data_IF_240734946442
#
_entry.id   IF_240734946442
#
_cell.length_a   1.000
_cell.length_b   1.000
_cell.length_c   1.000
_cell.angle_alpha   90.00
_cell.angle_beta   90.00
_cell.angle_gamma   90.00
#
_symmetry.space_group_name_H-M   'P 1'
#
loop_
_entity.id
_entity.type
_entity.pdbx_description
1 polymer ?
#
# COMPACT_ATOMS: atom_id res chain seq x y z
N UNK A 1 -11.95 17.94 -16.11
CA UNK A 1 -11.28 17.11 -14.79
C UNK A 1 -10.01 15.72 -15.58
N UNK A 2 -10.30 15.14 -16.42
CA UNK A 2 -9.30 14.13 -17.24
C UNK A 2 -8.29 14.76 -17.80
N UNK A 3 -8.44 15.59 -18.24
CA UNK A 3 -6.56 16.84 -18.72
C UNK A 3 -6.08 16.98 -17.19
N UNK A 4 -6.61 17.40 -16.15
CA UNK A 4 -6.01 17.24 -14.85
C UNK A 4 -5.51 16.48 -14.10
N UNK A 5 -6.17 14.95 -14.57
CA UNK A 5 -5.86 13.66 -14.02
C UNK A 5 -4.56 13.08 -14.59
N UNK A 6 -4.69 13.47 -16.11
CA UNK A 6 -3.51 13.07 -17.26
C UNK A 6 -2.21 14.17 -16.90
N UNK A 7 -2.23 15.01 -16.31
CA UNK A 7 -1.31 16.02 -15.82
C UNK A 7 -0.83 15.46 -14.64
N UNK A 8 -1.45 15.41 -13.99
CA UNK A 8 -0.95 14.59 -12.34
C UNK A 8 -0.17 13.59 -12.70
N UNK A 9 -0.51 12.04 -13.34
CA UNK A 9 -0.03 11.22 -13.77
C UNK A 9 1.10 11.18 -14.00
N UNK A 10 1.31 12.08 -15.67
CA UNK A 10 2.39 12.39 -16.14
C UNK A 10 3.32 13.54 -15.40
N UNK A 11 3.02 13.99 -14.30
CA UNK A 11 3.93 14.57 -13.21
C UNK A 11 4.67 13.47 -12.52
N UNK A 12 3.68 12.80 -12.16
CA UNK A 12 4.41 11.77 -11.02
C UNK A 12 5.16 10.72 -11.67
N UNK A 13 4.55 10.32 -12.58
CA UNK A 13 5.71 8.97 -13.11
C UNK A 13 6.51 9.22 -14.83
N UNK A 14 6.65 10.60 -15.50
CA UNK A 14 7.53 11.00 -16.06
C UNK A 14 8.95 10.72 -15.77
N UNK A 15 9.17 11.08 -14.49
CA UNK A 15 10.84 11.36 -14.61
C UNK A 15 11.20 10.06 -14.28
N UNK A 16 10.61 8.47 -13.77
CA UNK A 16 10.32 7.42 -13.66
C UNK A 16 10.46 6.94 -15.32
N UNK A 17 9.54 7.22 -15.61
CA UNK A 17 9.44 6.69 -17.52
C UNK A 17 11.04 6.88 -18.06
N UNK A 18 11.33 8.39 -17.90
CA UNK A 18 12.26 9.29 -18.42
C UNK A 18 14.17 8.04 -18.10
N UNK A 19 14.00 8.17 -17.04
CA UNK A 19 14.68 7.01 -16.23
C UNK A 19 14.73 5.65 -16.86
N UNK A 20 13.78 5.17 -16.97
CA UNK A 20 13.53 4.03 -17.56
C UNK A 20 13.75 3.65 -18.66
N UNK A 21 13.73 4.53 -19.23
CA UNK A 21 13.53 4.91 -21.35
C UNK A 21 15.33 5.01 -21.36
N UNK A 22 16.36 5.36 -20.52
CA UNK A 22 17.67 5.50 -20.90
C UNK A 22 18.69 4.19 -19.83
N UNK A 23 18.02 3.20 -19.75
CA UNK A 23 17.99 1.62 -19.20
C UNK A 23 18.41 2.09 -17.80
N UNK A 24 18.02 2.83 -17.01
CA UNK A 24 18.16 2.89 -15.63
C UNK A 24 17.07 2.33 -14.30
N UNK A 25 16.83 1.26 -15.12
CA UNK A 25 15.74 0.44 -14.43
C UNK A 25 15.10 0.40 -13.47
N UNK A 26 16.08 -0.17 -12.66
CA UNK A 26 16.48 -0.08 -10.88
C UNK A 26 16.24 1.27 -10.43
N UNK A 27 16.70 2.10 -10.65
CA UNK A 27 16.72 3.18 -10.28
C UNK A 27 15.19 4.86 -10.59
N UNK A 28 14.81 3.79 -11.76
CA UNK A 28 13.49 4.17 -11.96
C UNK A 28 12.08 4.27 -11.16
N UNK A 29 12.40 2.74 -10.83
CA UNK A 29 11.46 1.71 -9.77
C UNK A 29 11.21 2.31 -8.34
N UNK A 30 12.84 2.98 -7.97
CA UNK A 30 12.65 3.35 -6.83
C UNK A 30 12.74 4.68 -6.62
N UNK A 31 12.33 5.20 -7.37
CA UNK A 31 12.11 6.79 -7.44
C UNK A 31 10.92 7.12 -7.95
N UNK A 32 10.02 6.07 -8.91
CA UNK A 32 8.69 5.96 -8.59
C UNK A 32 7.87 5.48 -7.59
N UNK A 33 8.71 4.53 -6.48
CA UNK A 33 8.28 4.15 -5.54
C UNK A 33 8.02 5.07 -3.86
N UNK A 34 9.33 6.16 -4.51
CA UNK A 34 9.32 7.24 -3.47
C UNK A 34 8.72 8.37 -3.81
N UNK A 35 8.22 8.58 -4.63
CA UNK A 35 7.78 9.88 -5.47
C UNK A 35 5.85 9.27 -4.77
N UNK A 36 5.52 8.16 -4.77
CA UNK A 36 4.29 7.40 -4.83
C UNK A 36 3.90 7.92 -3.35
N UNK A 37 4.73 6.86 -2.26
CA UNK A 37 4.63 6.83 -1.29
C UNK A 37 4.88 8.75 -0.64
N UNK A 38 5.66 9.19 -0.56
CA UNK A 38 5.86 10.66 -0.34
C UNK A 38 4.98 11.29 -0.99
N UNK A 39 3.98 11.42 -2.04
CA UNK A 39 3.25 12.17 -2.47
C UNK A 39 1.73 11.66 -1.86
N UNK A 40 1.24 10.01 -1.35
CA UNK A 40 0.34 9.32 -0.67
C UNK A 40 0.49 10.25 0.95
N UNK A 41 1.91 10.10 1.74
CA UNK A 41 1.77 10.70 2.54
C UNK A 41 1.68 12.34 2.79
N UNK A 42 2.31 12.92 1.98
CA UNK A 42 2.48 14.39 2.29
C UNK A 42 0.50 14.96 1.86
N UNK A 43 -0.33 13.91 1.12
CA UNK A 43 -1.67 14.30 0.60
C UNK A 43 -2.07 14.28 2.17
N UNK A 44 -2.47 12.99 2.79
CA UNK A 44 -3.68 11.91 3.31
C UNK A 44 -2.54 12.52 5.12
N UNK A 45 -1.64 12.91 5.33
CA UNK A 45 -1.03 13.46 6.17
C UNK A 45 -0.36 14.73 6.57
N UNK A 46 -0.75 15.87 6.19
CA UNK A 46 0.03 17.32 5.34
C UNK A 46 1.09 17.57 6.45
N UNK A 47 0.66 17.62 8.05
CA UNK A 47 0.85 17.60 9.37
C UNK A 47 2.40 17.44 9.20
N UNK A 48 2.61 16.63 8.93
CA UNK A 48 3.75 15.34 8.81
C UNK A 48 4.39 14.97 7.40
N UNK A 49 4.00 15.77 6.36
CA UNK A 49 4.11 15.21 5.33
C UNK A 49 5.91 15.14 5.07
N UNK A 50 6.70 16.80 5.58
CA UNK A 50 8.14 16.56 5.83
C UNK A 50 8.71 15.15 6.19
N UNK A 51 8.33 14.54 6.75
CA UNK A 51 9.00 12.81 7.41
C UNK A 51 8.94 12.15 6.02
N UNK A 52 8.17 12.10 5.44
CA UNK A 52 8.16 11.51 3.74
C UNK A 52 9.44 11.08 3.34
N UNK A 53 10.30 12.34 3.77
CA UNK A 53 11.47 12.21 3.09
C UNK A 53 12.26 11.41 4.41
N UNK A 54 12.07 10.72 5.31
CA UNK A 54 12.49 9.69 5.76
C UNK A 54 12.12 8.04 5.50
N UNK A 55 11.15 7.72 4.92
CA UNK A 55 10.94 6.82 3.83
C UNK A 55 12.27 5.23 3.23
N UNK A 56 12.78 6.49 2.70
CA UNK A 56 14.22 5.81 2.00
C UNK A 56 14.73 5.46 3.52
N UNK A 57 15.12 5.74 3.99
CA UNK A 57 15.88 5.61 5.41
C UNK A 57 15.33 3.95 5.97
N UNK A 58 13.98 3.98 6.16
CA UNK A 58 13.02 3.29 6.85
C UNK A 58 13.06 1.89 5.94
N UNK A 59 13.31 2.17 4.35
CA UNK A 59 13.29 1.06 3.35
C UNK A 59 14.65 0.44 3.60
N UNK A 60 15.58 1.51 3.61
CA UNK A 60 17.30 1.01 3.57
C UNK A 60 17.20 -0.12 5.23
N UNK A 61 16.90 0.38 6.37
CA UNK A 61 16.70 -0.31 7.45
C UNK A 61 16.57 -1.34 7.47
N UNK A 62 14.67 -1.49 7.38
CA UNK A 62 13.93 -2.46 7.03
C UNK A 62 14.86 -3.91 5.85
N UNK A 63 15.51 -3.52 4.65
CA UNK A 63 16.28 -4.28 3.19
C UNK A 63 17.91 -4.54 4.68
N UNK A 64 18.06 -3.94 5.50
CA UNK A 64 19.86 -4.73 5.83
C UNK A 64 19.00 -5.34 6.93
N UNK A 65 17.88 -5.30 7.73
CA UNK A 65 17.45 -6.11 8.82
C UNK A 65 16.87 -7.33 8.60
N UNK A 66 16.58 -7.14 6.97
CA UNK A 66 15.91 -8.52 6.02
C UNK A 66 16.59 -9.97 6.74
N UNK A 67 17.55 -9.97 7.03
CA UNK A 67 18.29 -11.09 7.06
C UNK A 67 17.80 -11.66 8.98
N UNK A 68 17.04 -10.99 9.63
CA UNK A 68 16.80 -10.76 11.15
C UNK A 68 15.70 -10.75 11.40
N UNK A 69 15.11 -12.51 11.05
CA UNK A 69 13.18 -12.23 11.74
C UNK A 69 13.29 -11.50 12.84
N UNK A 70 13.87 -11.11 14.56
CA UNK A 70 13.03 -10.52 14.93
C UNK A 70 13.38 -8.88 14.56
N UNK A 71 14.70 -8.89 13.88
CA UNK A 71 14.59 -7.29 13.35
C UNK A 71 13.39 -7.01 12.71
N UNK A 72 13.13 -7.76 11.82
CA UNK A 72 11.73 -7.06 10.86
C UNK A 72 10.51 -7.10 11.51
N UNK A 73 10.21 -8.19 12.19
CA UNK A 73 8.92 -8.25 13.60
C UNK A 73 8.96 -6.88 14.09
N UNK A 74 10.18 -6.36 14.91
CA UNK A 74 10.35 -5.34 15.76
C UNK A 74 9.99 -4.03 14.91
N UNK A 75 10.45 -4.09 13.39
CA UNK A 75 10.53 -3.08 12.57
C UNK A 75 8.46 -2.71 12.10
N UNK A 76 8.33 -3.36 11.84
CA UNK A 76 6.12 -4.07 11.54
C UNK A 76 5.85 -3.48 12.50
N UNK A 77 5.92 -4.10 13.75
CA UNK A 77 5.90 -3.35 14.61
C UNK A 77 5.62 -2.33 15.30
N UNK A 78 6.60 -1.51 15.32
CA UNK A 78 6.97 -0.20 15.31
C UNK A 78 5.99 1.21 14.24
N UNK A 79 6.20 0.32 13.30
CA UNK A 79 5.40 0.52 12.14
C UNK A 79 3.94 0.98 11.92
N UNK A 80 3.27 -0.61 12.17
CA UNK A 80 2.17 -0.26 12.85
C UNK A 80 1.73 0.46 13.86
N UNK A 81 2.52 0.64 15.18
CA UNK A 81 2.26 1.44 16.33
C UNK A 81 2.21 3.08 15.58
N UNK A 82 2.76 3.35 14.36
CA UNK A 82 3.49 4.92 14.25
C UNK A 82 1.42 5.13 13.43
N UNK A 83 1.14 3.91 12.51
CA UNK A 83 0.04 4.23 11.82
C UNK A 83 -1.30 3.99 12.69
N UNK A 84 -1.23 3.11 14.04
CA UNK A 84 -1.93 3.44 15.48
C UNK A 84 -2.30 4.61 15.70
N UNK A 85 -1.07 5.55 16.30
CA UNK A 85 -0.90 6.45 16.83
C UNK A 85 -1.26 8.10 15.51
N UNK A 86 -1.43 7.62 14.45
CA UNK A 86 -1.72 8.54 13.11
C UNK A 86 -3.01 8.61 13.20
N UNK A 87 -4.23 7.55 13.86
CA UNK A 87 -5.33 7.17 13.45
C UNK A 87 -5.96 8.18 14.59
N UNK A 88 -5.46 8.37 15.70
CA UNK A 88 -6.19 9.07 16.76
C UNK A 88 -5.53 10.84 15.55
N UNK A 89 -5.38 11.08 15.14
CA UNK A 89 -5.20 12.45 14.36
C UNK A 89 -5.90 12.01 12.74
N UNK A 90 -6.66 11.16 12.42
CA UNK A 90 -7.21 10.61 11.41
C UNK A 90 -6.12 10.48 9.97
N UNK A 91 -4.31 10.51 10.30
CA UNK A 91 -3.61 10.78 9.41
C UNK A 91 -3.26 9.11 9.01
N UNK A 92 -4.00 8.05 9.33
CA UNK A 92 -3.58 6.90 9.39
C UNK A 92 -3.40 6.25 7.61
N UNK A 93 -3.77 6.69 6.75
CA UNK A 93 -3.85 6.16 5.42
C UNK A 93 -2.53 6.69 5.23
N UNK A 94 -1.98 8.25 5.13
CA UNK A 94 -0.53 8.42 4.88
C UNK A 94 0.34 7.85 5.49
N UNK A 95 0.09 7.73 6.81
CA UNK A 95 1.45 6.99 7.46
C UNK A 95 1.43 5.62 6.87
N UNK A 96 0.53 5.11 6.59
CA UNK A 96 0.49 3.52 5.95
C UNK A 96 1.63 3.71 5.15
N UNK A 97 2.19 4.85 4.32
CA UNK A 97 3.45 4.64 3.52
C UNK A 97 4.62 4.45 4.21
N UNK A 98 4.98 4.69 5.35
CA UNK A 98 5.97 4.08 6.60
C UNK A 98 6.13 2.58 6.88
N UNK A 99 4.84 1.79 7.02
CA UNK A 99 4.60 0.46 7.09
C UNK A 99 4.75 -0.19 5.44
N UNK A 100 4.46 0.31 4.33
CA UNK A 100 4.55 0.21 3.10
C UNK A 100 6.52 0.09 2.22
N UNK A 101 6.96 0.85 3.20
CA UNK A 101 8.40 1.44 2.98
C UNK A 101 9.04 -0.18 3.90
N UNK A 102 8.83 0.01 5.36
CA UNK A 102 9.42 -1.21 5.83
C UNK A 102 9.28 -2.66 5.40
N UNK A 103 7.85 -2.98 4.51
CA UNK A 103 7.87 -4.16 3.98
C UNK A 103 8.33 -4.41 3.02
N UNK A 104 7.89 -3.06 1.89
CA UNK A 104 9.18 -3.46 0.59
C UNK A 104 10.92 -3.87 0.91
N UNK A 105 11.32 -2.80 1.81
CA UNK A 105 12.44 -3.26 2.39
C UNK A 105 12.80 -4.58 3.06
N UNK A 106 11.91 -5.19 3.57
CA UNK A 106 11.70 -6.51 4.44
C UNK A 106 11.95 -7.54 3.62
N UNK A 107 11.62 -7.43 1.94
CA UNK A 107 11.31 -8.58 1.47
C UNK A 107 12.33 -8.23 0.69
N UNK A 108 13.25 -7.55 0.51
CA UNK A 108 14.61 -7.11 -0.41
C UNK A 108 16.05 -7.36 0.99
N UNK A 109 16.18 -8.60 0.74
CA UNK A 109 17.39 -8.59 1.83
C UNK A 109 18.62 -8.31 1.10
N UNK A 110 19.59 -7.08 1.67
CA UNK A 110 20.33 -6.51 0.91
C UNK A 110 21.46 -6.49 1.99
N UNK A 111 22.98 -6.16 1.04
CA UNK A 111 23.85 -5.54 2.10
C UNK A 111 24.02 -3.67 2.10
N UNK A 112 24.37 -3.49 3.20
CA UNK A 112 24.42 -1.95 3.61
C UNK A 112 25.18 -1.26 1.69
N UNK A 113 26.23 -2.34 1.17
CA UNK A 113 26.14 -1.28 -0.11
C UNK A 113 25.55 -1.35 -1.14
N UNK A 114 24.76 -2.47 -1.24
CA UNK A 114 23.81 -2.45 -1.97
C UNK A 114 22.43 -1.95 -2.22
N UNK A 115 22.08 -1.17 -0.56
CA UNK A 115 21.08 -0.36 -0.66
C UNK A 115 21.20 0.83 -0.86
N UNK A 116 22.70 1.21 -1.09
CA UNK A 116 22.88 2.74 -1.06
C UNK A 116 22.12 3.29 -2.38
N UNK A 117 22.23 2.72 -3.55
CA UNK A 117 21.75 3.06 -4.98
C UNK A 117 20.12 3.06 -5.09
N UNK A 118 19.38 2.05 -4.20
CA UNK A 118 17.53 1.90 -3.98
C UNK A 118 17.54 3.36 -3.28
N UNK A 119 18.25 3.63 -2.16
CA UNK A 119 18.15 4.30 -0.87
C UNK A 119 18.09 5.63 -1.63
N UNK A 120 18.90 6.32 -2.38
CA UNK A 120 19.19 7.12 -2.86
C UNK A 120 18.34 7.66 -4.37
N UNK A 121 17.69 6.47 -5.06
CA UNK A 121 16.95 6.95 -6.39
C UNK A 121 15.22 7.01 -5.31
N UNK A 122 15.17 6.37 -4.89
CA UNK A 122 13.65 6.36 -3.51
C UNK A 122 13.81 7.90 -2.43
N UNK A 123 15.11 8.22 -2.40
CA UNK A 123 15.11 9.89 -1.71
C UNK A 123 14.93 10.98 -2.92
N UNK A 124 15.11 10.46 -3.62
CA UNK A 124 15.53 11.86 -5.18
C UNK A 124 13.94 11.33 -5.17
N UNK A 125 12.88 10.61 -5.34
CA UNK A 125 11.22 10.36 -5.57
C UNK A 125 10.61 10.79 -4.65
N UNK A 126 11.19 10.45 -3.13
CA UNK A 126 10.44 11.31 -2.34
C UNK A 126 10.28 12.80 -2.46
N UNK A 127 11.38 13.71 -2.34
CA UNK A 127 11.98 14.82 -2.40
C UNK A 127 10.68 15.51 -3.70
N UNK A 128 10.63 14.52 -4.82
CA UNK A 128 9.87 15.10 -6.21
C UNK A 128 8.07 14.59 -5.77
N UNK A 129 8.08 13.49 -4.73
CA UNK A 129 6.44 13.45 -4.56
C UNK A 129 6.21 14.32 -3.83
N UNK A 130 6.92 14.76 -2.80
CA UNK A 130 7.19 15.72 -1.53
C UNK A 130 6.79 17.36 -2.48
N UNK A 131 7.09 17.38 -3.17
CA UNK A 131 6.99 18.46 -3.64
C UNK A 131 5.86 18.79 -4.94
N UNK A 132 5.52 17.84 -5.45
CA UNK A 132 4.47 17.77 -5.76
C UNK A 132 2.84 17.81 -5.16
N UNK A 133 3.48 16.97 -4.39
CA UNK A 133 2.18 17.47 -3.28
C UNK A 133 1.74 18.74 -2.67
N UNK A 134 3.01 19.61 -2.56
CA UNK A 134 2.84 20.50 -1.96
C UNK A 134 2.41 21.96 -2.88
N UNK A 135 2.55 21.42 -4.08
CA UNK A 135 2.47 22.61 -5.44
C UNK A 135 1.39 22.12 -6.65
N UNK A 136 1.57 20.99 -7.05
CA UNK A 136 0.17 20.93 -8.02
C UNK A 136 -0.92 20.10 -6.82
N UNK A 137 -0.75 19.52 -5.93
CA UNK A 137 -1.95 18.71 -5.40
C UNK A 137 -1.98 19.17 -4.39
N UNK A 138 -1.98 20.17 -3.91
CA UNK A 138 -1.84 21.50 -2.79
C UNK A 138 -3.52 21.92 -2.48
N UNK A 139 -4.58 21.34 -3.25
CA UNK A 139 -5.84 21.91 -3.32
C UNK A 139 -6.80 20.99 -3.32
N UNK A 140 -6.00 19.54 -3.11
CA UNK A 140 -6.97 18.52 -2.90
C UNK A 140 -7.24 18.14 -1.18
N UNK A 141 -8.51 18.30 -1.29
CA UNK A 141 -9.38 18.19 0.04
C UNK A 141 -9.37 16.67 0.57
N UNK A 142 -8.82 16.19 1.74
CA UNK A 142 -8.88 14.62 2.09
C UNK A 142 -9.75 14.51 3.42
N UNK A 143 -10.46 14.14 2.99
CA UNK A 143 -11.16 13.86 4.39
C UNK A 143 -10.84 12.52 5.56
N UNK A 144 -9.92 13.61 6.56
CA UNK A 144 -9.60 12.94 7.69
C UNK A 144 -10.01 12.79 8.58
N UNK A 145 -10.87 11.46 9.03
CA UNK A 145 -11.27 11.06 10.17
C UNK A 145 -10.71 10.42 11.62
N UNK A 146 -10.17 11.24 12.54
CA UNK A 146 -9.91 10.94 14.07
C UNK A 146 -10.54 10.04 14.34
N UNK A 147 -9.98 9.13 15.07
CA UNK A 147 -11.00 7.86 15.78
C UNK A 147 -10.11 8.59 17.57
N UNK A 148 -11.05 8.13 18.56
CA UNK A 148 -10.55 7.99 20.00
C UNK A 148 -9.13 7.29 20.16
N UNK A 149 -8.79 7.48 21.14
CA UNK A 149 -7.16 6.99 21.61
C UNK A 149 -7.57 6.07 21.86
N UNK A 150 -8.04 5.31 22.65
CA UNK A 150 -8.58 3.86 22.84
C UNK A 150 -8.86 2.65 21.60
N UNK A 151 -9.44 3.26 20.83
CA UNK A 151 -9.26 2.66 19.49
C UNK A 151 -8.64 2.49 18.80
N UNK A 152 -7.33 3.87 18.72
CA UNK A 152 -6.52 3.87 17.74
C UNK A 152 -5.43 3.12 18.68
N UNK A 153 -4.85 2.59 20.04
CA UNK A 153 -4.28 1.92 20.35
C UNK A 153 -4.28 0.45 19.78
N UNK A 154 -6.07 0.12 19.97
CA UNK A 154 -6.46 -1.73 20.00
C UNK A 154 -6.15 -1.29 18.33
N UNK A 155 -6.45 -0.73 17.82
CA UNK A 155 -6.24 -0.87 16.12
C UNK A 155 -4.67 -0.75 15.96
N UNK A 156 -3.47 -0.62 16.52
CA UNK A 156 -2.10 -0.18 16.46
C UNK A 156 -1.60 -1.94 16.57
N UNK A 157 -2.38 -2.86 18.02
CA UNK A 157 -2.31 -3.87 18.40
C UNK A 157 -2.69 -4.69 17.14
N UNK A 158 -4.01 -4.72 16.89
CA UNK A 158 -4.20 -5.47 15.89
C UNK A 158 -3.71 -5.16 14.19
N UNK A 159 -3.18 -4.31 14.43
CA UNK A 159 -2.22 -4.36 12.83
C UNK A 159 -1.01 -4.45 12.84
N UNK A 160 -0.24 -4.22 14.13
CA UNK A 160 0.55 -4.83 14.17
C UNK A 160 0.62 -6.82 14.41
N UNK A 161 -0.03 -7.10 14.95
CA UNK A 161 -0.51 -8.56 14.57
C UNK A 161 -0.91 -9.20 13.55
N UNK A 162 -1.96 -8.53 12.62
CA UNK A 162 -2.02 -9.11 11.80
C UNK A 162 -1.46 -8.73 10.70
N UNK A 163 -0.61 -8.00 10.04
CA UNK A 163 0.65 -7.60 9.57
C UNK A 163 1.96 -8.25 9.83
N UNK A 164 2.06 -8.71 11.24
CA UNK A 164 3.18 -9.20 11.44
C UNK A 164 2.61 -11.18 10.45
N UNK A 165 1.53 -11.63 11.33
CA UNK A 165 1.13 -12.61 11.19
C UNK A 165 0.87 -13.04 9.28
N UNK A 166 0.72 -12.04 9.07
CA UNK A 166 0.38 -12.18 7.11
C UNK A 166 2.04 -12.02 6.46
N UNK A 167 3.39 -11.23 6.93
CA UNK A 167 4.35 -11.17 6.57
C UNK A 167 5.22 -12.79 7.20
N UNK A 168 4.86 -13.30 8.35
CA UNK A 168 5.47 -14.93 8.14
C UNK A 168 4.77 -15.80 7.50
N UNK A 169 3.82 -15.49 7.48
CA UNK A 169 2.64 -16.64 6.78
C UNK A 169 2.90 -16.07 4.87
N UNK A 170 3.71 -15.08 4.34
CA UNK A 170 4.00 -15.14 3.16
C UNK A 170 5.52 -15.70 3.08
N UNK A 171 6.17 -15.98 3.93
CA UNK A 171 7.51 -16.18 4.30
C UNK A 171 7.38 -17.96 4.20
N UNK A 172 6.83 -18.21 5.13
CA UNK A 172 6.63 -19.59 5.26
C UNK A 172 6.13 -20.25 3.81
N UNK A 173 5.20 -19.95 3.33
CA UNK A 173 4.70 -20.19 2.11
C UNK A 173 5.49 -19.66 1.00
N UNK A 174 6.74 -19.50 0.95
CA UNK A 174 7.75 -18.80 -0.24
C UNK A 174 7.00 -18.11 -0.94
N UNK A 175 5.90 -17.47 -0.99
CA UNK A 175 5.71 -16.81 -1.80
C UNK A 175 6.17 -15.48 -2.32
N UNK A 176 6.46 -15.78 -4.00
CA UNK A 176 7.33 -14.55 -4.52
C UNK A 176 6.56 -13.19 -4.42
N UNK A 177 7.11 -12.44 -3.99
CA UNK A 177 6.71 -10.89 -3.77
C UNK A 177 5.76 -10.97 -2.59
N UNK A 178 6.09 -11.63 -1.79
CA UNK A 178 5.52 -11.72 -0.34
C UNK A 178 4.90 -10.61 0.49
N UNK A 179 5.85 -9.87 0.30
CA UNK A 179 5.04 -8.19 1.07
C UNK A 179 4.11 -7.77 1.00
N UNK A 180 3.13 -8.03 -0.13
CA UNK A 180 1.94 -7.83 -0.81
C UNK A 180 1.09 -7.84 -0.18
N UNK A 181 0.93 -9.14 0.30
CA UNK A 181 0.26 -9.68 1.34
C UNK A 181 0.00 -8.78 2.82
N UNK A 182 0.74 -8.64 3.15
CA UNK A 182 0.70 -7.56 4.68
C UNK A 182 0.50 -6.14 4.91
N UNK A 183 0.64 -5.43 3.03
CA UNK A 183 0.73 -4.59 2.86
C UNK A 183 -0.63 -4.32 2.21
N UNK A 184 -1.31 -5.45 1.95
CA UNK A 184 -2.68 -5.63 1.47
C UNK A 184 -4.22 -5.55 2.87
N UNK A 185 -3.41 -6.37 3.88
CA UNK A 185 -3.92 -6.54 4.81
C UNK A 185 -3.93 -5.46 5.77
N UNK A 186 -2.98 -4.55 5.27
CA UNK A 186 -2.99 -3.02 6.39
C UNK A 186 -3.64 -2.00 5.52
N UNK A 187 -3.90 -2.18 4.33
CA UNK A 187 -4.55 -1.18 3.52
C UNK A 187 -6.01 -1.74 3.50
N UNK A 188 -6.50 -2.94 3.91
CA UNK A 188 -7.89 -3.58 3.76
C UNK A 188 -8.25 -3.20 5.50
N UNK A 189 -7.02 -3.15 6.45
CA UNK A 189 -7.43 -3.20 8.14
C UNK A 189 -8.06 -1.29 8.22
N UNK A 190 -9.22 -1.86 8.99
CA UNK A 190 -9.74 -0.19 8.97
C UNK A 190 -10.20 -0.59 10.91
N UNK A 191 -9.77 0.83 11.66
CA UNK A 191 -10.56 0.79 13.23
C UNK A 191 -11.87 0.13 13.20
N UNK A 192 -12.94 -0.05 12.35
CA UNK A 192 -14.30 -0.36 12.12
C UNK A 192 -14.69 -1.68 11.75
N UNK A 193 -14.89 -3.01 12.21
CA UNK A 193 -14.34 -4.28 11.83
C UNK A 193 -15.66 -4.37 10.70
N UNK A 194 -16.76 -3.79 10.78
CA UNK A 194 -17.86 -4.00 9.91
C UNK A 194 -17.03 -3.46 8.39
N UNK A 195 -16.70 -2.29 8.43
CA UNK A 195 -16.07 -1.91 7.30
C UNK A 195 -14.91 -2.62 6.62
N UNK A 196 -14.17 -3.03 7.56
CA UNK A 196 -13.05 -4.31 7.30
C UNK A 196 -13.48 -5.33 6.43
N UNK A 197 -14.48 -6.08 6.79
CA UNK A 197 -15.27 -7.17 6.10
C UNK A 197 -15.45 -6.61 4.37
N UNK A 198 -16.62 -5.30 4.71
CA UNK A 198 -16.75 -5.05 3.02
C UNK A 198 -16.24 -4.50 2.40
N UNK A 199 -14.78 -4.03 2.74
CA UNK A 199 -13.93 -3.45 1.86
C UNK A 199 -12.33 -4.69 1.67
N UNK A 200 -12.79 -5.92 2.41
CA UNK A 200 -11.50 -6.95 2.02
C UNK A 200 -13.05 -7.40 1.06
N UNK A 201 -14.01 -7.78 1.21
CA UNK A 201 -14.55 -8.53 -0.24
C UNK A 201 -14.69 -7.23 -1.33
N UNK A 202 -14.36 -6.19 -1.55
CA UNK A 202 -13.81 -4.92 -2.11
C UNK A 202 -12.86 -5.23 -2.69
N UNK A 203 -11.98 -5.51 -2.44
CA UNK A 203 -10.36 -5.59 -2.76
C UNK A 203 -10.09 -6.83 -3.50
N UNK A 204 -10.92 -7.92 -2.84
CA UNK A 204 -10.76 -9.45 -3.34
C UNK A 204 -11.54 -9.44 -4.53
N UNK A 205 -12.40 -8.43 -4.90
CA UNK A 205 -13.24 -8.65 -6.68
C UNK A 205 -12.26 -7.68 -7.24
N UNK A 206 -11.36 -6.26 -6.81
CA UNK A 206 -10.75 -5.50 -7.45
C UNK A 206 -9.29 -6.49 -7.91
N UNK A 207 -8.88 -6.97 -7.25
CA UNK A 207 -8.29 -8.16 -7.79
C UNK A 207 -8.29 -9.03 -8.71
N UNK A 208 -9.26 -10.19 -8.30
CA UNK A 208 -10.20 -10.82 -9.27
C UNK A 208 -9.78 -9.69 -10.14
N UNK A 209 -10.16 -8.98 -10.75
CA UNK A 209 -10.71 -7.93 -12.58
C UNK A 209 -9.52 -7.72 -12.57
N UNK A 210 -8.67 -7.15 -11.35
CA UNK A 210 -7.40 -6.74 -11.94
C UNK A 210 -6.56 -7.60 -12.57
N UNK A 211 -6.61 -8.70 -11.91
CA UNK A 211 -5.55 -9.77 -12.49
C UNK A 211 -5.96 -10.00 -13.84
N UNK A 212 -7.77 -10.75 -13.99
CA UNK A 212 -8.41 -10.61 -15.37
C UNK A 212 -8.14 -10.06 -16.69
N UNK A 213 -8.09 -8.25 -16.22
CA UNK A 213 -7.03 -7.51 -17.26
C UNK A 213 -5.91 -7.58 -17.42
N UNK A 214 -5.13 -7.84 -16.48
CA UNK A 214 -3.72 -8.12 -16.52
C UNK A 214 -3.15 -9.30 -17.35
N UNK A 215 -4.28 -10.30 -17.78
CA UNK A 215 -3.73 -11.52 -17.90
C UNK A 215 -4.33 -11.60 -19.57
N UNK A 216 -5.51 -10.39 -19.72
CA UNK A 216 -6.11 -10.35 -21.01
C UNK A 216 -4.85 -8.94 -21.61
N UNK A 217 -4.69 -7.97 -21.26
CA UNK A 217 -3.49 -7.13 -21.74
C UNK A 217 -2.03 -8.28 -21.98
N UNK A 218 -1.50 -9.06 -21.53
CA UNK A 218 -0.03 -9.73 -21.30
C UNK A 218 -0.46 -10.44 -22.98
N UNK A 219 -1.50 -10.81 -22.86
CA UNK A 219 -2.00 -12.09 -24.08
C UNK A 219 -1.94 -11.30 -24.98
N UNK A 220 -3.01 -9.84 -25.12
CA UNK A 220 -3.19 -9.37 -26.78
C UNK A 220 -2.39 -7.87 -26.81
N UNK A 221 -1.71 -7.13 -25.64
CA UNK A 221 -0.84 -6.26 -25.82
C UNK A 221 0.79 -6.83 -25.77
N UNK A 222 1.71 -7.56 -27.16
CA UNK A 222 2.62 -7.25 -27.21
C UNK A 222 3.49 -6.13 -27.31
N UNK A 223 4.20 -5.54 -25.80
CA UNK A 223 4.64 -4.56 -26.07
C UNK A 223 4.69 -3.36 -24.79
N UNK A 224 6.27 -2.69 -24.56
CA UNK A 224 6.18 -2.04 -23.45
C UNK A 224 5.55 -0.75 -23.74
N UNK A 225 4.90 -0.22 -24.94
CA UNK A 225 4.49 1.02 -25.15
C UNK A 225 2.56 0.50 -24.97
N UNK A 226 2.05 -0.30 -25.07
CA UNK A 226 0.45 -0.77 -25.20
C UNK A 226 0.37 -0.99 -23.30
N UNK A 227 1.71 -1.86 -22.77
CA UNK A 227 1.46 -1.59 -21.29
C UNK A 227 1.71 -0.29 -20.42
N UNK A 228 2.33 -0.08 -20.66
CA UNK A 228 2.28 1.86 -20.25
C UNK A 228 1.67 2.25 -20.45
N UNK A 229 0.64 2.29 -22.01
CA UNK A 229 -0.69 2.64 -22.16
C UNK A 229 -1.93 2.26 -21.51
N UNK A 230 -1.73 1.08 -20.69
CA UNK A 230 -2.56 0.51 -20.01
C UNK A 230 -2.96 1.52 -18.17
N UNK A 231 -1.55 0.98 -18.08
CA UNK A 231 -1.24 2.11 -16.74
C UNK A 231 -1.72 2.89 -16.50
N UNK A 232 -1.43 3.90 -17.39
CA UNK A 232 -1.95 5.13 -17.76
C UNK A 232 -3.35 5.39 -17.79
N UNK A 233 -4.23 4.44 -18.85
CA UNK A 233 -6.10 4.41 -18.53
C UNK A 233 -6.32 3.91 -16.89
N UNK A 234 -5.70 2.91 -16.90
CA UNK A 234 -5.97 2.65 -15.36
C UNK A 234 -6.17 3.52 -14.20
N UNK A 235 -5.20 4.09 -14.21
CA UNK A 235 -4.36 5.27 -13.48
C UNK A 235 -5.32 6.22 -13.72
N UNK A 236 -6.38 6.58 -15.39
CA UNK A 236 -7.20 7.75 -15.48
C UNK A 236 -8.33 7.25 -14.73
N UNK A 237 -8.79 6.29 -14.83
CA UNK A 237 -10.01 5.61 -14.71
C UNK A 237 -10.05 5.80 -13.02
N UNK A 238 -9.13 5.50 -12.19
CA UNK A 238 -8.73 5.79 -10.74
C UNK A 238 -9.16 7.00 -10.21
N UNK A 239 -8.46 8.05 -11.25
CA UNK A 239 -8.89 9.18 -10.83
C UNK A 239 -9.95 10.11 -11.35
N UNK A 240 -10.57 9.77 -12.48
CA UNK A 240 -12.00 9.85 -12.40
C UNK A 240 -13.25 9.54 -12.09
N UNK A 241 -13.41 8.22 -11.57
CA UNK A 241 -14.30 7.63 -10.98
C UNK A 241 -14.37 7.68 -9.28
N UNK A 242 -12.82 7.61 -8.81
CA UNK A 242 -12.34 7.62 -7.16
C UNK A 242 -13.18 8.33 -6.55
N UNK A 243 -13.33 10.09 -6.76
CA UNK A 243 -14.43 11.14 -5.76
C UNK A 243 -15.79 10.29 -5.62
N UNK A 244 -15.93 9.93 -6.82
CA UNK A 244 -17.52 9.39 -6.80
C UNK A 244 -17.81 8.37 -6.30
N UNK A 245 -17.39 7.17 -6.42
CA UNK A 245 -17.64 5.95 -6.12
C UNK A 245 -16.00 5.70 -5.60
N UNK A 246 -16.24 4.88 -4.25
CA UNK A 246 -15.17 4.51 -3.16
C UNK A 246 -14.93 3.49 -3.72
N UNK A 247 -15.28 2.55 -3.77
CA UNK A 247 -15.15 1.11 -3.86
C UNK A 247 -14.47 0.90 -5.47
N UNK A 248 -14.28 1.29 -6.24
CA UNK A 248 -13.56 2.11 -7.45
C UNK A 248 -12.21 1.98 -7.45
N UNK A 249 -12.23 3.37 -6.01
CA UNK A 249 -10.80 3.74 -5.64
C UNK A 249 -9.88 2.62 -5.25
N UNK A 250 -10.52 1.16 -3.93
CA UNK A 250 -10.55 0.20 -3.60
C UNK A 250 -9.98 -0.70 -5.25
N UNK A 251 -10.80 -0.84 -5.67
CA UNK A 251 -10.63 -1.68 -6.99
C UNK A 251 -9.45 -1.97 -7.88
N UNK A 252 -9.10 -0.72 -7.90
CA UNK A 252 -8.22 -0.06 -9.06
C UNK A 252 -6.85 0.56 -8.63
N UNK A 253 -6.69 1.21 -7.37
CA UNK A 253 -5.39 1.33 -6.78
C UNK A 253 -4.60 0.33 -6.67
N UNK A 254 -4.98 -0.94 -6.04
CA UNK A 254 -3.87 -1.90 -6.39
C UNK A 254 -3.72 -2.95 -7.28
N UNK A 255 -4.14 -3.02 -8.76
CA UNK A 255 -3.24 -2.71 -9.90
C UNK A 255 -2.87 -2.46 -10.53
N UNK A 256 -3.08 -1.14 -10.19
CA UNK A 256 -2.19 0.32 -10.53
C UNK A 256 -0.53 -0.21 -9.35
N UNK A 257 -0.63 -0.26 -8.49
CA UNK A 257 0.66 -1.08 -7.69
C UNK A 257 1.43 -1.87 -8.33
N UNK A 258 0.71 -3.02 -8.49
CA UNK A 258 1.10 -4.19 -8.78
C UNK A 258 1.84 -4.02 -10.72
N UNK A 259 1.09 -2.91 -11.44
CA UNK A 259 1.72 -2.96 -12.96
C UNK A 259 3.42 -1.43 -12.28
N UNK A 260 2.87 -0.82 -11.43
CA UNK A 260 4.21 -0.04 -11.00
C UNK A 260 5.39 -0.78 -10.50
N UNK A 261 5.16 -2.29 -9.90
CA UNK A 261 6.43 -2.97 -9.24
C UNK A 261 6.67 -4.01 -9.89
N UNK A 262 5.39 -4.64 -10.92
CA UNK A 262 5.91 -5.59 -11.93
C UNK A 262 6.27 -5.54 -13.03
N UNK A 263 7.79 -5.63 -12.89
CA UNK A 263 8.22 -5.91 -14.66
C UNK A 263 8.25 -6.64 -14.87
N UNK A 264 8.19 -8.38 -14.90
CA UNK A 264 8.10 -9.58 -15.34
C UNK A 264 6.91 -10.51 -15.49
N UNK A 265 6.62 -10.32 -16.63
CA UNK A 265 6.01 -11.70 -16.84
C UNK A 265 4.69 -12.12 -16.45
N UNK A 266 3.72 -12.94 -17.09
CA UNK A 266 2.48 -13.91 -16.61
C UNK A 266 2.08 -14.22 -14.86
N UNK A 267 3.39 -14.30 -14.48
CA UNK A 267 3.40 -15.16 -13.66
C UNK A 267 3.26 -14.54 -12.23
N UNK A 268 3.54 -12.95 -12.66
CA UNK A 268 3.13 -11.91 -11.11
C UNK A 268 2.09 -12.05 -11.15
N UNK A 269 0.99 -12.00 -12.80
CA UNK A 269 -0.43 -11.71 -12.17
C UNK A 269 -1.11 -13.01 -11.07
N UNK A 270 -0.88 -13.97 -11.47
CA UNK A 270 -1.42 -15.36 -10.82
C UNK A 270 -0.42 -15.42 -8.69
N UNK A 271 0.95 -14.99 -9.04
CA UNK A 271 1.16 -14.23 -7.41
C UNK A 271 0.31 -13.51 -7.11
N UNK A 272 0.15 -12.02 -7.31
CA UNK A 272 -0.67 -11.35 -7.03
C UNK A 272 -1.67 -11.90 -6.82
N UNK A 273 -2.60 -12.41 -7.35
CA UNK A 273 -4.01 -13.31 -7.41
C UNK A 273 -3.95 -13.90 -5.91
N UNK A 274 -2.78 -14.76 -5.87
CA UNK A 274 -2.28 -15.79 -4.98
C UNK A 274 -2.44 -14.86 -3.23
N UNK A 275 -2.31 -13.76 -3.55
CA UNK A 275 -1.39 -12.55 -2.48
C UNK A 275 -2.41 -11.76 -1.80
N UNK A 276 -2.99 -11.52 -2.64
CA UNK A 276 -4.66 -10.84 -2.81
C UNK A 276 -5.61 -11.89 -1.77
N UNK A 277 -6.13 -12.87 -2.47
CA UNK A 277 -6.65 -13.43 -1.89
C UNK A 277 -6.26 -14.63 -0.30
N UNK A 278 -5.02 -14.64 -0.18
CA UNK A 278 -4.25 -14.74 1.13
C UNK A 278 -4.44 -13.58 1.95
N UNK A 279 -4.29 -12.03 1.37
CA UNK A 279 -4.29 -11.31 2.95
C UNK A 279 -5.85 -10.81 3.16
N UNK A 280 -7.09 -11.36 2.19
CA UNK A 280 -8.16 -11.09 2.09
C UNK A 280 -8.62 -12.19 3.46
N UNK A 281 -8.46 -13.71 2.99
CA UNK A 281 -8.45 -14.64 3.84
C UNK A 281 -7.75 -14.60 5.24
N UNK A 282 -6.96 -13.63 5.44
CA UNK A 282 -6.33 -13.54 6.53
C UNK A 282 -7.16 -12.32 7.24
N UNK A 283 -7.47 -11.45 6.71
CA UNK A 283 -8.38 -10.05 7.42
C UNK A 283 -9.67 -10.87 7.89
N UNK A 284 -9.93 -11.58 6.78
CA UNK A 284 -11.73 -12.42 7.28
C UNK A 284 -11.44 -12.87 8.66
N UNK A 285 -10.61 -14.28 8.45
CA UNK A 285 -10.57 -14.95 9.33
C UNK A 285 -10.03 -14.15 10.79
N UNK A 286 -9.46 -12.84 10.90
CA UNK A 286 -9.36 -12.32 12.08
C UNK A 286 -10.40 -11.11 12.29
N UNK A 287 -11.14 -10.65 11.43
CA UNK A 287 -12.48 -10.22 11.55
C UNK A 287 -13.70 -11.37 12.41
N UNK A 288 -13.59 -12.95 11.61
CA UNK A 288 -14.61 -13.65 12.49
C UNK A 288 -14.03 -13.80 14.05
N UNK A 289 -12.77 -13.95 13.90
CA UNK A 289 -12.06 -14.01 15.73
C UNK A 289 -12.82 -13.26 16.40
N UNK A 290 -12.28 -11.57 15.72
CA UNK A 290 -12.82 -10.00 16.73
C UNK A 290 -14.28 -10.55 16.84
N UNK A 291 -14.68 -10.70 15.88
CA UNK A 291 -16.38 -10.62 16.52
C UNK A 291 -16.37 -11.91 17.24
N UNK A 292 -16.40 -13.01 17.22
CA UNK A 292 -15.92 -14.17 18.26
C UNK A 292 -16.04 -13.82 18.95
N UNK A 293 -14.64 -13.39 19.93
CA UNK A 293 -14.03 -12.71 20.61
C UNK A 293 -15.04 -11.63 21.67
N UNK A 294 -15.38 -10.59 21.14
CA UNK A 294 -16.55 -9.77 21.30
C UNK A 294 -17.89 -10.28 21.64
N UNK A 295 -18.17 -11.23 20.94
CA UNK A 295 -19.57 -12.25 21.45
C UNK A 295 -19.16 -12.94 22.78
N UNK A 296 -18.01 -12.86 23.09
CA UNK A 296 -18.00 -14.44 24.32
C UNK A 296 -17.56 -13.27 25.62
N UNK A 297 -16.69 -11.79 24.82
CA UNK A 297 -16.33 -11.06 26.17
C UNK A 297 -17.76 -10.32 26.58
N UNK A 298 -18.55 -10.01 25.63
CA UNK A 298 -19.98 -9.39 26.10
C UNK A 298 -21.22 -10.36 26.20
N UNK A 299 -21.40 -11.17 28.10
CA UNK A 299 -22.20 -11.62 27.66
C UNK A 299 -23.74 -10.63 27.59
N UNK A 300 -24.50 -11.02 26.85
CA UNK A 300 -25.45 -9.99 26.47
C UNK A 300 -25.81 -8.81 27.50
N UNK A 301 -26.05 -7.47 27.33
CA UNK A 301 -26.75 -6.74 28.43
C UNK A 301 -28.16 -7.11 27.69
N UNK A 302 -29.02 -7.64 28.07
CA UNK A 302 -30.55 -7.80 28.24
C UNK A 302 -31.42 -6.98 27.16
N UNK A 303 -31.88 -7.29 25.84
CA UNK A 303 -32.81 -6.77 25.10
C UNK A 303 -34.05 -6.14 25.99
N UNK A 304 -33.83 -4.81 25.71
CA UNK A 304 -34.27 -4.34 25.80
C UNK A 304 -35.20 -4.47 24.82
N UNK A 305 -36.70 -4.63 25.17
CA UNK A 305 -37.75 -4.11 24.43
C UNK A 305 -38.37 -3.68 24.61
N UNK A 306 -38.14 -3.32 22.85
CA UNK A 306 -39.69 -2.07 22.88
C UNK A 306 -40.78 -2.63 22.13
#
# INVERSE_FOLDING_TARGET
MILKATGVLALLFGPAAALYATGYTSAAHYFALGAVLSAQMSLLARPVAGFSILLPVIYAAAAITAQSTDGVVALIVAAAALVGAASSQGFQRGVLAVLAATLIGSSEPAAPSAVLVPMLAMLAGSGYGLLLALTVLRDVDVDTRAVRPQTALSYAALLAVLVTVAWLAARAFGVAHGWWIPLAVAAVGQPALERSVRRSLLCLAGALLATLAMVAVFEFAAGAVAQASLLVAVGLVVLVAGPRRRWLRALLVTPMLVLVVGHHGNHLAVDYLRSAFLACAVVFAFALLGQWLLWTIRPDPGRVPV
#
